data_IF_214430022537
#
_entry.id   IF_214430022537
#
_cell.length_a   1.000
_cell.length_b   1.000
_cell.length_c   1.000
_cell.angle_alpha   90.00
_cell.angle_beta   90.00
_cell.angle_gamma   90.00
#
_symmetry.space_group_name_H-M   'P 1'
#
loop_
_entity.id
_entity.type
_entity.pdbx_description
1 polymer ?
#
# COMPACT_ATOMS: atom_id res chain seq x y z
N UNK A 1 39.04 5.99 -11.67
CA UNK A 1 38.76 5.33 -10.28
C UNK A 1 38.51 6.85 -9.91
N UNK A 2 36.71 6.61 -9.12
CA UNK A 2 36.62 8.02 -8.74
C UNK A 2 35.76 7.37 -7.14
N UNK A 3 36.03 7.78 -6.26
CA UNK A 3 35.88 6.66 -5.06
C UNK A 3 34.30 7.47 -4.43
N UNK A 4 34.46 8.76 -5.45
CA UNK A 4 33.41 9.94 -4.65
C UNK A 4 32.00 10.15 -4.63
N UNK A 5 31.55 9.03 -6.40
CA UNK A 5 30.12 8.82 -6.61
C UNK A 5 29.57 7.46 -5.54
N UNK A 6 29.81 6.13 -5.00
CA UNK A 6 29.01 5.76 -4.27
C UNK A 6 29.22 5.86 -2.43
N UNK A 7 29.20 7.04 -2.36
CA UNK A 7 28.83 7.36 -0.66
C UNK A 7 28.00 7.92 -0.41
N UNK A 8 27.25 8.63 -1.59
CA UNK A 8 26.38 9.87 -1.28
C UNK A 8 24.88 8.99 -1.48
N UNK A 9 24.66 7.26 -1.39
CA UNK A 9 23.26 7.09 -1.83
C UNK A 9 23.14 6.52 -0.51
N UNK A 10 24.25 6.06 0.55
CA UNK A 10 24.02 5.57 1.44
C UNK A 10 23.59 6.60 2.88
N UNK A 11 24.47 7.74 2.16
CA UNK A 11 24.27 8.93 3.29
C UNK A 11 22.56 9.52 3.63
N UNK A 12 22.00 9.60 2.11
CA UNK A 12 20.72 10.22 2.15
C UNK A 12 19.91 9.26 2.71
N UNK A 13 20.04 7.68 2.98
CA UNK A 13 19.21 6.90 3.48
C UNK A 13 19.00 7.03 5.36
N UNK A 14 20.58 7.83 5.63
CA UNK A 14 20.88 7.84 7.08
C UNK A 14 20.54 9.34 7.05
N UNK A 15 20.57 9.98 6.33
CA UNK A 15 19.72 11.74 7.17
C UNK A 15 18.04 11.89 7.32
N UNK A 16 17.88 10.78 6.55
CA UNK A 16 15.98 10.34 6.89
C UNK A 16 15.63 9.55 7.94
N UNK A 17 16.90 9.24 8.58
CA UNK A 17 17.02 7.66 9.52
C UNK A 17 17.20 9.22 10.93
N UNK A 18 18.03 10.23 10.42
CA UNK A 18 17.84 11.09 11.73
C UNK A 18 17.68 12.01 12.07
N UNK A 19 17.12 12.51 11.46
CA UNK A 19 15.59 13.98 11.14
C UNK A 19 14.79 13.25 12.15
N UNK A 20 14.45 12.13 12.44
CA UNK A 20 13.40 11.75 13.23
C UNK A 20 13.40 11.62 14.38
N UNK A 21 14.66 11.76 15.21
CA UNK A 21 14.84 11.57 16.66
C UNK A 21 15.06 12.87 17.37
N UNK A 22 14.96 14.00 16.70
CA UNK A 22 14.87 15.21 17.51
C UNK A 22 13.23 16.36 17.33
N UNK A 23 12.54 15.34 17.47
CA UNK A 23 11.25 16.47 18.01
C UNK A 23 10.74 16.09 20.03
N UNK A 24 10.30 17.28 20.32
CA UNK A 24 10.35 17.76 22.10
C UNK A 24 9.14 16.31 22.70
N UNK A 25 9.17 16.06 23.27
CA UNK A 25 8.21 15.51 24.42
C UNK A 25 6.86 16.59 25.03
N UNK A 26 6.01 16.66 24.23
CA UNK A 26 4.84 17.38 24.82
C UNK A 26 3.78 16.53 24.76
N UNK A 27 3.52 15.93 25.76
CA UNK A 27 2.46 14.36 26.21
C UNK A 27 1.03 14.90 26.02
N UNK A 28 0.29 14.41 25.03
CA UNK A 28 -1.14 14.70 24.58
C UNK A 28 -2.05 13.13 24.81
N UNK A 29 -3.15 13.13 25.58
CA UNK A 29 -3.52 11.70 25.43
C UNK A 29 -4.21 11.63 24.58
N UNK A 30 -3.97 10.93 23.70
CA UNK A 30 -4.87 10.83 22.07
C UNK A 30 -5.63 9.92 22.60
N UNK A 31 -6.96 9.64 22.17
CA UNK A 31 -7.94 8.42 21.98
C UNK A 31 -7.42 7.27 20.76
N UNK A 32 -6.53 6.10 21.18
CA UNK A 32 -5.73 5.57 19.97
C UNK A 32 -6.58 4.84 19.14
N UNK A 33 -6.58 5.40 17.90
CA UNK A 33 -7.20 4.87 16.37
C UNK A 33 -6.59 3.03 16.61
N UNK A 34 -7.65 2.67 16.64
CA UNK A 34 -7.09 1.19 16.42
C UNK A 34 -7.13 0.33 14.85
N UNK A 35 -5.81 0.61 14.06
CA UNK A 35 -5.57 0.19 13.07
C UNK A 35 -6.28 -1.36 12.97
N UNK A 36 -6.41 -2.13 11.61
CA UNK A 36 -6.83 -3.16 11.50
C UNK A 36 -5.96 -3.74 10.36
N UNK A 37 -5.43 -4.84 10.62
CA UNK A 37 -4.85 -5.67 9.45
C UNK A 37 -3.07 -5.92 10.09
N UNK A 38 -2.32 -7.07 10.59
CA UNK A 38 -1.12 -6.86 11.13
C UNK A 38 0.08 -6.35 9.87
N UNK A 39 -0.38 -6.82 8.77
CA UNK A 39 0.49 -5.78 7.79
C UNK A 39 0.48 -4.44 7.40
N UNK A 40 -0.64 -3.95 7.71
CA UNK A 40 -0.70 -2.29 7.43
C UNK A 40 -0.24 -1.44 9.30
N UNK A 41 0.03 -2.33 10.22
CA UNK A 41 0.16 -1.90 11.75
C UNK A 41 1.78 -2.50 11.35
N UNK A 42 2.25 -3.07 10.96
CA UNK A 42 3.90 -3.26 10.72
C UNK A 42 4.66 -2.20 10.12
N UNK A 43 4.12 -1.50 9.43
CA UNK A 43 4.48 -0.59 8.48
C UNK A 43 4.17 1.05 8.86
N UNK A 44 3.57 1.06 10.18
CA UNK A 44 3.11 1.84 11.16
C UNK A 44 1.94 2.56 10.96
N UNK A 45 1.19 2.09 10.24
CA UNK A 45 0.26 2.11 9.73
C UNK A 45 -0.34 3.23 8.66
N UNK A 46 0.93 3.22 7.98
CA UNK A 46 0.74 3.87 7.10
C UNK A 46 0.42 3.17 6.02
N UNK A 47 -1.00 2.60 5.59
CA UNK A 47 -1.45 2.39 4.45
C UNK A 47 -2.51 2.37 2.93
N UNK A 48 -2.98 4.31 3.58
CA UNK A 48 -4.09 4.70 2.52
C UNK A 48 -3.53 4.96 0.98
N UNK A 49 -2.26 4.94 1.08
CA UNK A 49 -1.96 5.40 -0.17
C UNK A 49 -1.77 3.81 -1.49
N UNK A 50 -1.95 2.52 -0.36
CA UNK A 50 -1.48 1.16 -0.92
C UNK A 50 -3.26 0.67 -0.81
N UNK A 51 -3.42 0.29 0.26
CA UNK A 51 -4.93 -0.61 0.79
C UNK A 51 -5.21 -1.82 -0.08
N UNK A 52 -4.25 -2.32 -0.49
CA UNK A 52 -4.44 -3.38 -1.61
C UNK A 52 -4.79 -4.66 -0.64
N UNK A 53 -5.25 -4.80 0.26
CA UNK A 53 -6.35 -6.16 0.68
C UNK A 53 -7.50 -5.88 1.47
N UNK A 54 -8.14 -6.51 1.85
CA UNK A 54 -9.29 -6.50 1.98
C UNK A 54 -9.47 -5.93 3.93
N UNK A 55 -8.28 -5.37 3.92
CA UNK A 55 -8.89 -4.09 5.11
C UNK A 55 -8.91 -2.92 4.25
N UNK A 56 -8.79 -2.62 3.14
CA UNK A 56 -8.94 -1.72 2.25
C UNK A 56 -10.13 -0.89 3.30
N UNK A 57 -11.43 -1.46 3.58
CA UNK A 57 -12.17 -0.97 3.91
C UNK A 57 -11.85 -0.11 5.27
N UNK A 58 -10.97 -0.23 6.24
CA UNK A 58 -10.82 0.40 7.28
C UNK A 58 -9.84 1.57 6.89
N UNK A 59 -8.87 1.55 5.82
CA UNK A 59 -8.11 2.89 5.45
C UNK A 59 -8.41 3.19 4.34
N UNK A 60 -8.83 2.93 3.16
CA UNK A 60 -9.14 3.56 1.93
C UNK A 60 -10.08 2.67 1.03
N UNK A 61 -11.39 2.41 0.79
CA UNK A 61 -12.13 1.74 0.17
C UNK A 61 -11.52 2.03 -1.46
N UNK A 62 -11.15 2.69 -1.93
CA UNK A 62 -10.75 2.44 -3.18
C UNK A 62 -9.51 1.34 -3.68
N UNK A 63 -8.58 1.19 -2.95
CA UNK A 63 -7.63 0.21 -2.89
C UNK A 63 -8.71 -1.50 -2.85
N UNK A 64 -9.57 -1.52 -2.69
CA UNK A 64 -10.35 -3.01 -3.36
C UNK A 64 -10.29 -3.42 -4.79
N UNK A 65 -10.16 -2.28 -5.45
CA UNK A 65 -9.98 -2.63 -6.63
C UNK A 65 -8.16 -2.83 -7.22
N UNK A 66 -7.35 -2.73 -5.95
CA UNK A 66 -5.97 -3.20 -6.29
C UNK A 66 -5.83 -4.30 -6.07
N UNK A 67 -6.68 -5.03 -5.50
CA UNK A 67 -6.78 -6.74 -5.59
C UNK A 67 -7.04 -7.71 -6.53
N UNK A 68 -5.82 -8.20 -6.79
CA UNK A 68 -6.14 -9.36 -7.86
C UNK A 68 -6.81 -10.35 -7.87
N UNK A 69 -7.09 -10.65 -6.79
CA UNK A 69 -8.09 -11.78 -6.46
C UNK A 69 -9.16 -11.60 -5.15
N UNK A 70 -9.96 -13.06 -5.13
CA UNK A 70 -11.00 -12.56 -3.87
C UNK A 70 -9.98 -12.55 -2.76
N UNK A 71 -10.13 -11.70 -1.27
CA UNK A 71 -9.61 -12.13 -0.31
C UNK A 71 -10.30 -11.88 1.15
N UNK A 72 -10.48 -12.95 1.95
CA UNK A 72 -10.87 -13.15 3.28
C UNK A 72 -9.68 -13.32 4.42
N UNK A 73 -9.63 -12.25 5.25
CA UNK A 73 -8.98 -12.10 6.11
C UNK A 73 -9.69 -12.11 7.74
N UNK A 74 -8.90 -12.36 8.29
CA UNK A 74 -9.02 -12.44 9.71
C UNK A 74 -7.85 -11.63 10.59
N UNK A 75 -8.38 -11.26 11.59
CA UNK A 75 -7.63 -10.19 12.01
C UNK A 75 -7.90 -10.31 13.77
N UNK A 76 -6.99 -10.50 14.63
CA UNK A 76 -6.99 -10.53 15.93
C UNK A 76 -5.84 -9.20 16.89
N UNK A 77 -5.94 -8.99 17.78
CA UNK A 77 -5.42 -8.11 18.48
C UNK A 77 -5.88 -8.02 19.81
N UNK A 78 -4.79 -8.13 20.48
CA UNK A 78 -4.74 -8.16 22.20
C UNK A 78 -3.51 -6.92 22.64
N UNK A 79 -4.31 -5.38 22.00
CA UNK A 79 -3.47 -4.23 22.92
C UNK A 79 -3.21 -4.18 24.36
N UNK A 80 -2.05 -3.74 24.47
CA UNK A 80 -1.25 -4.07 25.59
C UNK A 80 -1.24 -5.10 26.63
N UNK A 81 -1.30 -6.64 25.99
CA UNK A 81 -1.77 -7.41 26.95
C UNK A 81 -2.45 -7.96 27.10
N UNK A 82 -3.65 -7.02 27.42
CA UNK A 82 -4.83 -6.56 27.84
C UNK A 82 -5.86 -7.57 27.19
N UNK A 83 -6.73 -8.23 27.41
CA UNK A 83 -7.65 -9.32 27.44
C UNK A 83 -9.28 -8.44 27.23
N UNK A 84 -9.57 -7.52 27.86
CA UNK A 84 -10.74 -6.57 28.16
C UNK A 84 -10.76 -5.92 26.64
N UNK A 85 -9.37 -5.35 26.07
CA UNK A 85 -9.02 -4.48 24.43
C UNK A 85 -9.13 -5.46 23.73
N UNK A 86 -9.21 -6.70 23.34
CA UNK A 86 -9.40 -7.62 22.40
C UNK A 86 -10.29 -6.97 21.12
N UNK A 87 -9.35 -7.14 20.03
CA UNK A 87 -10.11 -6.69 18.87
C UNK A 87 -10.05 -7.52 18.09
N UNK A 88 -11.57 -8.02 17.20
CA UNK A 88 -11.94 -9.24 16.16
C UNK A 88 -11.91 -8.07 14.99
N UNK A 89 -11.67 -8.36 13.80
CA UNK A 89 -12.35 -8.35 12.43
C UNK A 89 -12.46 -9.21 11.65
N UNK A 90 -13.17 -9.53 10.65
CA UNK A 90 -13.26 -10.48 9.56
C UNK A 90 -13.33 -9.24 8.18
N UNK A 91 -12.90 -9.66 7.48
CA UNK A 91 -12.76 -8.78 5.72
C UNK A 91 -12.78 -9.67 5.00
N UNK A 92 -13.58 -9.55 3.97
CA UNK A 92 -13.53 -9.71 2.45
C UNK A 92 -13.66 -9.09 1.84
N UNK A 93 -13.14 -9.55 0.35
CA UNK A 93 -13.07 -8.46 -0.79
C UNK A 93 -12.98 -9.07 -2.26
N UNK A 94 -14.00 -8.75 -2.58
CA UNK A 94 -13.82 -9.83 -4.13
C UNK A 94 -14.02 -8.82 -5.40
N UNK A 95 -13.05 -8.37 -6.05
CA UNK A 95 -12.93 -7.38 -7.36
C UNK A 95 -13.04 -8.21 -8.65
N UNK A 96 -13.67 -9.94 -8.52
CA UNK A 96 -13.56 -10.49 -9.94
C UNK A 96 -15.13 -11.02 -9.85
N UNK A 97 -15.89 -11.39 -9.15
CA UNK A 97 -17.25 -11.49 -9.02
C UNK A 97 -18.65 -10.85 -10.73
N UNK A 98 -17.96 -10.01 -10.78
CA UNK A 98 -19.05 -9.33 -11.53
C UNK A 98 -18.20 -8.84 -12.85
N UNK A 99 -19.06 -8.81 -13.99
CA UNK A 99 -18.67 -8.19 -15.30
C UNK A 99 -17.53 -6.90 -15.56
N UNK A 100 -16.52 -7.43 -15.98
CA UNK A 100 -15.45 -6.36 -15.81
C UNK A 100 -16.05 -4.83 -16.27
N UNK A 101 -16.17 -3.72 -15.21
CA UNK A 101 -15.92 -2.67 -15.02
C UNK A 101 -17.41 -2.45 -14.08
N UNK A 102 -17.68 -3.44 -13.62
CA UNK A 102 -19.10 -2.89 -12.47
C UNK A 102 -18.09 -2.33 -10.70
N UNK A 103 -16.98 -3.07 -10.50
CA UNK A 103 -16.01 -2.97 -9.60
C UNK A 103 -16.02 -4.03 -8.86
N UNK A 104 -15.22 -3.46 -7.98
CA UNK A 104 -15.37 -4.15 -6.80
C UNK A 104 -16.04 -4.32 -4.93
N UNK A 105 -16.62 -5.31 -4.52
CA UNK A 105 -17.16 -5.09 -3.52
C UNK A 105 -16.28 -5.41 -2.01
N UNK A 106 -16.54 -5.14 -1.30
CA UNK A 106 -16.35 -5.49 0.01
C UNK A 106 -17.24 -5.58 1.28
N UNK A 107 -17.02 -6.15 2.19
CA UNK A 107 -17.91 -6.70 3.63
C UNK A 107 -16.68 -7.28 4.70
N UNK A 108 -16.90 -6.36 5.80
CA UNK A 108 -16.05 -6.21 6.83
C UNK A 108 -17.21 -6.75 8.29
N UNK A 109 -16.97 -7.20 9.32
CA UNK A 109 -17.53 -7.32 10.76
C UNK A 109 -16.41 -6.81 11.74
N UNK A 110 -16.35 -6.02 12.05
CA UNK A 110 -15.57 -5.88 13.76
C UNK A 110 -15.91 -6.02 15.09
N UNK A 111 -15.25 -6.75 16.22
CA UNK A 111 -15.56 -6.44 17.41
C UNK A 111 -14.72 -5.83 18.08
N UNK A 112 -14.42 -4.68 19.10
CA UNK A 112 -14.01 -4.41 19.76
C UNK A 112 -14.59 -4.38 21.30
N UNK A 113 -13.59 -5.11 22.64
CA UNK A 113 -13.90 -4.66 23.98
C UNK A 113 -14.26 -6.18 24.65
N UNK A 114 -14.75 -5.90 25.81
CA UNK A 114 -15.77 -6.96 26.77
C UNK A 114 -16.88 -7.09 27.19
N UNK A 115 -17.39 -7.78 28.05
CA UNK A 115 -18.47 -7.58 28.55
C UNK A 115 -19.34 -6.42 28.81
N UNK A 116 -18.44 -5.72 29.60
CA UNK A 116 -19.28 -4.11 30.34
C UNK A 116 -19.00 -3.21 29.47
N UNK A 117 -18.15 -3.42 27.71
CA UNK A 117 -18.68 -2.36 27.26
C UNK A 117 -18.06 -3.00 25.16
N UNK A 118 -18.43 -2.82 24.69
CA UNK A 118 -18.26 -3.48 23.60
C UNK A 118 -18.74 -2.75 22.52
N UNK A 119 -18.27 -2.40 21.50
CA UNK A 119 -18.09 -1.73 20.12
C UNK A 119 -18.42 -3.35 19.02
N UNK A 120 -19.57 -3.24 18.06
CA UNK A 120 -20.04 -4.11 17.10
C UNK A 120 -20.23 -3.39 15.36
N UNK A 121 -19.43 -3.94 14.71
CA UNK A 121 -19.68 -3.40 13.17
C UNK A 121 -19.88 -4.22 12.11
N UNK A 122 -20.67 -3.51 11.25
CA UNK A 122 -20.65 -4.21 10.10
C UNK A 122 -20.43 -3.28 9.15
N UNK A 123 -19.90 -3.25 7.92
CA UNK A 123 -19.17 -2.52 7.26
C UNK A 123 -19.61 -3.09 5.77
N UNK A 124 -20.15 -2.80 4.36
CA UNK A 124 -19.90 -2.75 2.95
C UNK A 124 -19.59 -1.63 2.59
N UNK A 125 -18.21 -1.94 1.49
CA UNK A 125 -17.23 -1.64 0.40
C UNK A 125 -18.07 -1.94 -1.06
N UNK A 126 -17.62 -0.21 -1.48
CA UNK A 126 -17.41 -0.46 -3.18
C UNK A 126 -16.27 0.30 -3.55
N UNK A 127 -16.14 -0.22 -5.21
CA UNK A 127 -14.61 0.76 -5.14
C UNK A 127 -14.97 0.55 -6.84
N UNK A 128 -14.60 1.32 -7.84
CA UNK A 128 -14.27 1.30 -9.07
C UNK A 128 -13.11 2.02 -9.45
N UNK A 129 -12.57 1.92 -10.82
CA UNK A 129 -11.68 2.43 -11.62
C UNK A 129 -11.85 2.92 -12.63
N UNK A 130 -11.22 4.28 -12.50
CA UNK A 130 -11.46 5.53 -13.79
C UNK A 130 -10.24 5.15 -15.04
N UNK A 131 -10.21 5.16 -16.08
CA UNK A 131 -9.06 5.01 -17.12
C UNK A 131 -7.78 3.73 -16.27
N UNK A 132 -8.23 2.88 -15.41
CA UNK A 132 -7.44 1.90 -15.23
C UNK A 132 -6.23 2.12 -14.20
N UNK A 133 -6.51 3.77 -13.50
CA UNK A 133 -5.28 4.36 -12.77
C UNK A 133 -6.02 5.28 -11.69
N UNK A 134 -6.75 6.03 -11.93
CA UNK A 134 -7.77 6.38 -10.94
C UNK A 134 -9.02 5.68 -10.13
N UNK A 135 -9.20 5.00 -8.89
CA UNK A 135 -9.54 4.16 -7.78
C UNK A 135 -10.45 5.04 -6.95
N UNK A 136 -12.17 5.06 -6.93
CA UNK A 136 -12.54 5.63 -5.80
C UNK A 136 -13.32 4.65 -5.32
N UNK A 137 -14.01 4.73 -4.20
CA UNK A 137 -14.82 4.00 -3.22
C UNK A 137 -15.21 4.53 -2.02
N UNK A 138 -16.14 3.84 -1.48
CA UNK A 138 -16.90 4.08 0.15
C UNK A 138 -17.17 3.16 0.67
N UNK A 139 -17.57 2.98 1.92
CA UNK A 139 -18.03 1.97 2.74
C UNK A 139 -18.79 3.05 3.49
N UNK A 140 -19.64 1.60 3.43
CA UNK A 140 -21.02 2.08 4.63
C UNK A 140 -20.74 1.24 5.99
N UNK A 141 -20.61 1.90 7.05
CA UNK A 141 -20.72 0.82 8.15
C UNK A 141 -22.06 1.16 9.12
N UNK A 142 -22.68 0.40 9.68
CA UNK A 142 -23.21 0.12 10.78
C UNK A 142 -22.77 0.14 12.09
N UNK A 143 -22.69 0.96 13.47
CA UNK A 143 -21.98 0.52 14.60
C UNK A 143 -22.93 0.22 15.66
N UNK A 144 -22.64 -0.49 16.32
CA UNK A 144 -23.30 -0.54 17.75
C UNK A 144 -22.34 -0.34 19.13
N UNK A 145 -22.77 0.41 19.62
CA UNK A 145 -22.04 0.55 21.41
C UNK A 145 -22.92 -0.55 21.99
N UNK A 146 -22.23 -1.31 22.81
CA UNK A 146 -22.92 -1.56 23.95
C UNK A 146 -22.56 -1.44 25.24
N UNK A 147 -23.09 -0.37 26.26
CA UNK A 147 -22.31 -0.36 27.47
C UNK A 147 -23.00 -0.82 28.64
N UNK A 148 -22.86 -1.49 29.42
CA UNK A 148 -23.42 -2.04 30.96
C UNK A 148 -24.47 -0.93 31.46
N UNK A 149 -25.36 -0.89 31.80
CA UNK A 149 -25.75 0.31 32.34
C UNK A 149 -26.24 1.03 31.76
N UNK A 150 -25.92 1.95 31.05
CA UNK A 150 -26.36 3.05 29.58
C UNK A 150 -27.23 1.98 28.68
N UNK A 151 -27.48 1.11 28.63
CA UNK A 151 -28.14 0.28 26.91
C UNK A 151 -27.14 0.25 25.79
N UNK A 152 -27.86 0.42 24.58
CA UNK A 152 -27.04 0.24 22.98
C UNK A 152 -27.54 1.28 22.09
N UNK A 153 -26.09 2.14 21.62
CA UNK A 153 -27.00 2.99 20.76
C UNK A 153 -25.86 2.56 19.76
N UNK A 154 -26.60 2.59 18.49
CA UNK A 154 -26.32 1.93 16.80
C UNK A 154 -26.04 3.83 15.88
N UNK A 155 -25.32 3.65 14.74
CA UNK A 155 -24.95 5.15 14.42
C UNK A 155 -24.59 4.35 12.66
N UNK A 156 -25.01 4.81 11.65
CA UNK A 156 -24.35 4.63 10.33
C UNK A 156 -23.18 5.80 10.17
N UNK A 157 -22.22 5.04 9.76
CA UNK A 157 -21.13 5.73 9.35
C UNK A 157 -20.48 5.51 7.41
N UNK A 158 -20.07 6.30 7.21
CA UNK A 158 -19.78 6.71 5.92
C UNK A 158 -18.29 7.29 5.43
N UNK A 159 -17.77 6.20 4.79
CA UNK A 159 -15.88 6.01 4.46
C UNK A 159 -16.14 6.55 3.15
N UNK A 160 -14.86 7.35 2.49
CA UNK A 160 -14.78 7.91 0.91
C UNK A 160 -13.51 7.57 0.98
N UNK A 161 -13.20 7.19 -0.16
CA UNK A 161 -11.22 7.08 -0.49
C UNK A 161 -11.20 7.36 -2.34
N UNK A 162 -10.60 7.94 -2.34
CA UNK A 162 -9.91 8.12 -4.01
C UNK A 162 -8.15 7.30 -3.90
N UNK A 163 -8.00 6.92 -5.10
CA UNK A 163 -6.30 6.39 -5.01
C UNK A 163 -5.76 6.48 -6.41
N UNK A 164 -4.55 7.36 -6.74
CA UNK A 164 -4.33 7.24 -8.20
C UNK A 164 -2.54 6.71 -8.50
N UNK A 165 -2.46 5.82 -9.20
CA UNK A 165 -1.11 4.89 -9.72
C UNK A 165 -0.78 6.20 -10.66
N UNK A 166 0.65 6.94 -10.15
CA UNK A 166 0.93 8.13 -10.69
C UNK A 166 2.51 7.82 -11.11
N UNK A 167 3.03 6.69 -11.05
CA UNK A 167 3.84 5.66 -11.28
C UNK A 167 3.68 4.21 -11.42
N UNK A 168 4.23 3.49 -12.38
CA UNK A 168 4.10 1.91 -11.77
C UNK A 168 4.67 1.89 -10.45
N UNK A 169 5.44 2.51 -9.83
CA UNK A 169 6.06 2.45 -8.43
C UNK A 169 5.54 3.28 -7.61
N UNK A 170 4.86 4.57 -7.92
CA UNK A 170 4.12 5.57 -7.03
C UNK A 170 2.95 5.40 -6.93
N UNK A 171 2.10 5.47 -6.06
CA UNK A 171 0.61 5.80 -5.59
C UNK A 171 0.76 6.38 -4.55
N UNK A 172 -0.69 7.29 -4.71
CA UNK A 172 -0.75 8.42 -4.01
C UNK A 172 -2.57 7.91 -3.79
N UNK A 173 -3.19 7.90 -1.96
CA UNK A 173 -4.76 7.87 -1.85
C UNK A 173 -4.54 8.99 -0.30
N UNK A 174 -6.29 8.93 -0.66
CA UNK A 174 -6.50 10.38 0.37
C UNK A 174 -7.91 9.38 0.48
N UNK A 175 -8.03 9.77 1.70
CA UNK A 175 -9.83 8.79 2.15
C UNK A 175 -10.09 9.81 3.87
N UNK A 176 -11.16 10.07 3.75
CA UNK A 176 -11.94 10.51 4.53
C UNK A 176 -12.79 9.17 5.13
N UNK A 177 -12.91 9.16 6.56
CA UNK A 177 -13.41 7.88 7.49
C UNK A 177 -14.46 9.23 8.16
N UNK A 178 -15.50 8.46 8.10
CA UNK A 178 -16.48 9.44 9.11
C UNK A 178 -17.07 10.28 8.90
N UNK A 179 -16.82 10.70 7.09
CA UNK A 179 -17.46 11.74 6.37
C UNK A 179 -18.65 12.15 6.91
N UNK A 180 -19.45 11.52 7.70
CA UNK A 180 -21.17 12.31 7.20
C UNK A 180 -20.86 12.28 9.06
N UNK A 181 -20.00 12.44 10.29
CA UNK A 181 -20.14 13.14 11.36
C UNK A 181 -20.86 12.64 12.16
N UNK A 182 -21.20 11.15 11.83
CA UNK A 182 -21.75 10.48 12.59
C UNK A 182 -22.11 10.51 14.35
N UNK A 183 -23.31 11.14 14.93
CA UNK A 183 -23.48 10.74 16.32
C UNK A 183 -23.74 10.11 17.18
N UNK A 184 -23.74 10.00 18.47
CA UNK A 184 -24.23 8.75 19.08
C UNK A 184 -24.50 9.08 20.49
N UNK A 185 -25.69 8.29 21.09
CA UNK A 185 -26.31 8.36 22.74
C UNK A 185 -27.07 9.95 22.48
N UNK A 186 -27.90 9.94 23.94
CA UNK A 186 -28.44 11.19 24.03
C UNK A 186 -27.73 12.27 24.32
N UNK A 187 -26.50 12.03 24.42
CA UNK A 187 -25.22 13.28 24.52
C UNK A 187 -25.03 14.03 23.05
N UNK A 188 -25.40 13.04 21.96
CA UNK A 188 -25.24 13.81 20.68
C UNK A 188 -23.37 13.70 19.97
N UNK A 189 -22.90 12.72 21.14
CA UNK A 189 -21.66 12.62 21.19
C UNK A 189 -20.69 12.45 19.75
N UNK A 190 -20.02 13.18 18.77
CA UNK A 190 -19.69 13.06 17.54
C UNK A 190 -18.45 11.65 17.41
N UNK A 191 -18.16 10.84 16.84
CA UNK A 191 -17.75 10.01 16.10
C UNK A 191 -16.49 10.44 15.26
N UNK A 192 -15.21 10.23 15.52
CA UNK A 192 -14.04 10.41 15.16
C UNK A 192 -14.10 10.68 13.89
N UNK A 193 -14.56 12.09 13.38
CA UNK A 193 -14.05 12.09 11.78
C UNK A 193 -12.25 12.02 11.23
N UNK A 194 -11.94 11.37 10.68
CA UNK A 194 -10.50 11.27 10.22
C UNK A 194 -9.99 11.49 8.68
N UNK A 195 -9.25 12.21 8.68
CA UNK A 195 -8.24 12.68 7.07
C UNK A 195 -7.43 12.11 6.63
N UNK A 196 -7.04 11.12 6.01
CA UNK A 196 -6.19 10.51 5.32
C UNK A 196 -5.18 10.73 4.29
N UNK A 197 -4.11 10.97 3.76
CA UNK A 197 -3.37 11.37 2.53
C UNK A 197 -2.22 10.65 2.63
N UNK A 198 -2.17 9.04 2.31
CA UNK A 198 -0.92 8.61 1.74
C UNK A 198 -0.24 8.19 0.55
N UNK A 199 0.83 7.53 0.49
CA UNK A 199 1.78 7.47 -0.57
C UNK A 199 2.49 6.04 0.02
N UNK A 200 2.93 5.09 -1.55
CA UNK A 200 2.97 4.41 -1.38
C UNK A 200 4.49 3.98 -2.54
N UNK A 201 5.45 4.29 -2.13
CA UNK A 201 6.98 4.27 -3.29
C UNK A 201 7.49 2.76 -3.51
N UNK A 202 7.28 2.26 -4.65
CA UNK A 202 8.11 1.14 -4.73
C UNK A 202 9.65 1.32 -5.16
N UNK A 203 10.87 1.33 -3.81
CA UNK A 203 11.72 1.90 -4.08
C UNK A 203 12.78 1.19 -5.14
N UNK A 204 12.59 -0.57 -4.42
CA UNK A 204 13.39 -1.45 -5.36
C UNK A 204 12.04 -2.55 -5.27
N UNK A 205 12.58 -3.57 -6.64
CA UNK A 205 11.27 -5.08 -6.56
C UNK A 205 10.88 -5.60 -5.56
N UNK A 206 11.90 -5.40 -4.32
CA UNK A 206 11.75 -5.93 -3.29
C UNK A 206 11.37 -5.04 -1.92
N UNK A 207 11.49 -3.62 -2.33
CA UNK A 207 11.51 -2.76 -0.84
C UNK A 207 10.81 -1.88 -1.46
N UNK A 208 9.26 -1.29 -0.84
CA UNK A 208 9.05 -0.57 -0.69
C UNK A 208 8.20 0.52 0.43
N UNK A 209 8.58 1.59 0.61
CA UNK A 209 8.11 2.77 1.49
C UNK A 209 6.90 3.44 1.79
N UNK A 210 6.39 3.79 2.91
CA UNK A 210 4.65 4.30 2.68
C UNK A 210 5.47 5.27 3.49
N UNK A 211 4.34 6.31 3.66
CA UNK A 211 3.89 7.55 4.34
C UNK A 211 2.79 8.21 3.97
N UNK A 212 2.11 7.93 5.41
CA UNK A 212 0.80 8.52 5.86
C UNK A 212 0.80 10.09 6.41
N UNK A 213 -0.29 10.93 6.09
CA UNK A 213 -0.84 12.17 7.41
C UNK A 213 -2.11 11.99 7.44
N UNK A 214 -2.23 11.90 8.62
CA UNK A 214 -3.77 11.41 9.40
C UNK A 214 -3.70 12.53 10.45
N UNK A 215 -5.00 13.31 9.95
CA UNK A 215 -5.87 14.20 10.53
C UNK A 215 -7.49 13.94 11.47
N UNK A 216 -6.86 13.75 12.44
CA UNK A 216 -8.24 13.53 13.42
C UNK A 216 -8.90 14.81 13.74
N UNK A 217 -10.14 15.39 13.31
CA UNK A 217 -10.43 16.40 13.39
C UNK A 217 -10.30 17.31 15.43
N UNK A 218 -10.38 16.29 16.16
CA UNK A 218 -10.23 16.76 17.42
C UNK A 218 -9.21 16.24 18.00
N UNK A 219 -7.94 15.96 17.29
CA UNK A 219 -6.37 15.51 17.69
C UNK A 219 -5.46 16.22 16.51
N UNK A 220 -4.26 16.77 17.47
CA UNK A 220 -3.16 17.17 16.31
C UNK A 220 -2.63 15.82 15.13
N UNK A 221 -2.52 16.58 14.18
CA UNK A 221 -1.67 15.81 13.17
C UNK A 221 -0.90 14.66 13.53
N UNK A 222 -1.28 13.26 12.95
CA UNK A 222 -0.25 12.30 13.03
C UNK A 222 0.59 12.08 11.62
N UNK A 223 1.88 12.11 11.79
CA UNK A 223 2.52 11.89 10.58
C UNK A 223 2.54 9.82 11.06
N UNK A 224 2.90 9.21 10.02
CA UNK A 224 2.64 7.63 9.80
C UNK A 224 4.09 7.63 9.02
N UNK A 225 4.87 6.82 8.93
CA UNK A 225 5.98 5.71 7.71
C UNK A 225 6.13 4.61 7.83
N UNK A 226 6.29 3.66 6.87
CA UNK A 226 7.25 2.31 7.19
C UNK A 226 7.79 2.01 5.98
N UNK A 227 8.05 1.00 6.08
CA UNK A 227 8.91 0.27 4.87
C UNK A 227 8.62 -2.01 4.77
N UNK A 228 8.53 -1.67 3.88
CA UNK A 228 7.83 -3.18 3.89
C UNK A 228 9.34 -4.09 2.72
N UNK A 229 9.81 -4.65 3.17
CA UNK A 229 11.12 -5.75 2.11
C UNK A 229 10.90 -6.98 2.22
N UNK A 230 10.81 -7.54 1.27
CA UNK A 230 10.61 -9.05 0.89
C UNK A 230 11.89 -9.53 0.73
N UNK A 231 12.46 -9.77 1.64
CA UNK A 231 13.57 -10.72 1.85
C UNK A 231 13.62 -12.04 1.04
N UNK A 232 12.85 -12.90 1.20
CA UNK A 232 12.53 -13.92 -0.05
C UNK A 232 11.08 -13.73 -0.30
N UNK A 233 11.07 -14.14 -1.54
CA UNK A 233 9.19 -14.10 -1.94
C UNK A 233 8.09 -14.66 -1.60
N UNK A 234 8.59 -15.36 -0.10
CA UNK A 234 7.39 -15.83 0.82
C UNK A 234 7.80 -14.96 2.06
N UNK A 235 8.77 -14.68 2.30
CA UNK A 235 8.81 -13.58 3.73
C UNK A 235 9.04 -12.07 3.79
N UNK A 236 8.24 -11.62 3.93
CA UNK A 236 8.23 -10.00 4.28
C UNK A 236 8.50 -9.42 5.76
N UNK A 237 9.43 -8.44 5.53
CA UNK A 237 10.07 -7.96 7.08
C UNK A 237 9.39 -6.50 7.18
N UNK A 238 8.97 -6.10 7.62
CA UNK A 238 8.27 -4.40 7.86
C UNK A 238 8.88 -4.29 9.41
N UNK A 239 8.57 -2.68 8.78
CA UNK A 239 9.13 -1.24 9.93
C UNK A 239 8.46 -0.17 10.15
N UNK A 240 8.22 0.63 11.14
CA UNK A 240 7.22 1.58 10.75
C UNK A 240 7.28 2.38 12.23
N UNK A 241 6.63 3.35 11.91
CA UNK A 241 6.38 4.30 13.07
C UNK A 241 5.69 5.46 12.47
N UNK A 242 4.81 5.75 13.82
CA UNK A 242 3.47 7.01 13.76
C UNK A 242 4.13 7.72 15.14
N UNK A 243 3.44 9.07 14.94
CA UNK A 243 3.60 10.09 15.83
C UNK A 243 2.22 10.13 16.56
N UNK A 244 1.94 11.08 17.34
CA UNK A 244 0.47 11.11 18.59
C UNK A 244 -0.30 10.05 18.23
N UNK A 245 0.12 9.01 19.27
CA UNK A 245 1.45 8.93 20.05
C UNK A 245 2.42 8.23 18.81
N UNK A 246 3.65 8.99 20.30
CA UNK A 246 5.19 8.27 19.31
C UNK A 246 4.99 6.49 19.13
N UNK A 247 4.86 5.59 18.34
CA UNK A 247 5.28 3.95 18.10
C UNK A 247 5.67 3.66 17.35
N UNK A 248 6.77 2.75 17.53
CA UNK A 248 7.10 1.98 16.66
C UNK A 248 6.58 0.47 16.31
N UNK A 249 6.75 0.49 15.27
CA UNK A 249 6.29 -0.98 14.80
C UNK A 249 7.48 -2.26 13.89
N UNK A 250 7.39 -3.02 14.35
CA UNK A 250 7.82 -4.20 13.86
C UNK A 250 6.74 -5.77 12.97
N UNK A 251 7.34 -6.20 12.22
CA UNK A 251 5.87 -7.41 11.25
C UNK A 251 7.00 -8.05 10.66
N UNK A 252 6.36 -9.45 10.63
CA UNK A 252 6.68 -10.35 9.28
C UNK A 252 5.74 -10.84 8.98
N UNK A 253 5.61 -10.78 7.52
CA UNK A 253 4.53 -11.29 6.70
C UNK A 253 5.25 -13.28 6.12
N UNK A 254 4.41 -14.05 6.72
CA UNK A 254 4.56 -15.47 5.20
C UNK A 254 3.31 -15.67 4.62
N UNK A 255 3.69 -15.60 3.10
CA UNK A 255 2.85 -15.61 1.86
C UNK A 255 3.23 -16.93 1.03
N UNK A 256 2.43 -17.93 1.12
CA UNK A 256 2.44 -19.34 0.61
C UNK A 256 1.26 -19.61 0.10
N UNK A 257 1.62 -20.03 -1.13
CA UNK A 257 0.25 -20.51 -1.85
C UNK A 257 -0.75 -19.67 -2.03
N UNK A 258 -1.44 -20.02 -1.00
CA UNK A 258 -3.05 -18.97 -1.69
C UNK A 258 -3.49 -18.18 0.34
N UNK A 259 -2.41 -18.93 1.05
CA UNK A 259 -2.61 -18.59 2.18
C UNK A 259 -1.47 -17.02 2.68
N UNK A 260 -1.80 -16.17 3.61
CA UNK A 260 -1.03 -15.36 3.76
C UNK A 260 -1.29 -15.29 4.89
N UNK A 261 0.18 -14.65 6.13
CA UNK A 261 0.11 -14.88 7.96
C UNK A 261 1.14 -13.86 8.37
N UNK A 262 0.60 -12.88 8.59
CA UNK A 262 1.13 -11.77 9.03
C UNK A 262 0.84 -11.37 10.45
N UNK A 263 2.10 -11.10 11.34
CA UNK A 263 2.29 -10.82 12.14
C UNK A 263 2.99 -9.18 12.89
N UNK A 264 2.52 -9.03 13.41
CA UNK A 264 2.91 -7.32 14.07
C UNK A 264 3.18 -6.90 15.44
N UNK A 265 4.41 -6.37 15.80
CA UNK A 265 4.07 -5.98 17.24
C UNK A 265 4.22 -4.37 17.18
N UNK A 266 3.85 -3.58 17.78
CA UNK A 266 3.42 -2.01 18.14
C UNK A 266 3.90 -1.66 19.92
N UNK A 267 4.79 -0.37 19.90
CA UNK A 267 4.72 0.00 20.70
C UNK A 267 4.00 0.70 21.51
N UNK A 268 3.87 1.28 22.56
CA UNK A 268 3.27 2.96 23.33
C UNK A 268 4.19 3.03 24.35
N UNK A 269 4.32 4.54 23.87
CA UNK A 269 5.25 5.25 25.45
C UNK A 269 4.65 4.19 26.69
N UNK A 270 4.15 4.55 26.92
CA UNK A 270 3.46 4.09 28.58
C UNK A 270 2.20 2.73 28.45
N UNK A 271 1.68 2.82 27.87
CA UNK A 271 0.87 1.30 27.66
C UNK A 271 1.07 0.31 27.42
N UNK A 272 2.97 0.14 26.87
CA UNK A 272 3.53 -1.20 26.52
C UNK A 272 3.45 -1.61 25.02
N UNK A 273 3.44 -3.11 24.88
CA UNK A 273 3.06 -3.77 23.59
C UNK A 273 2.35 -3.72 23.65
N UNK A 274 1.85 -4.16 22.41
CA UNK A 274 0.59 -5.01 21.34
C UNK A 274 1.09 -5.80 20.44
N UNK A 275 0.04 -6.92 20.89
CA UNK A 275 0.28 -7.57 19.15
C UNK A 275 -0.90 -8.49 18.61
N UNK A 276 -0.76 -8.25 16.82
CA UNK A 276 -1.59 -8.36 16.10
C UNK A 276 -0.90 -9.51 15.38
N UNK A 277 -2.19 -10.31 14.95
CA UNK A 277 -2.38 -10.89 14.14
C UNK A 277 -3.08 -11.32 12.84
N UNK A 278 -3.01 -11.90 11.65
CA UNK A 278 -3.76 -11.75 10.40
C UNK A 278 -3.41 -12.35 9.49
N UNK A 279 -4.58 -13.44 9.30
CA UNK A 279 -4.62 -14.40 8.30
C UNK A 279 -5.88 -14.07 7.47
N UNK A 280 -4.61 -14.48 6.25
CA UNK A 280 -5.84 -14.06 4.81
C UNK A 280 -5.87 -15.62 3.79
N UNK A 281 -6.61 -15.43 3.46
CA UNK A 281 -7.31 -16.92 2.29
C UNK A 281 -7.40 -15.85 1.33
N UNK A 282 -6.90 -16.25 -0.09
CA UNK A 282 -6.69 -15.66 -1.49
C UNK A 282 -7.29 -16.38 -2.30
N UNK A 283 -8.22 -16.45 -3.51
CA UNK A 283 -8.83 -17.35 -4.21
C UNK A 283 -9.53 -16.43 -5.38
N UNK A 284 -9.19 -17.22 -6.72
CA UNK A 284 -9.37 -16.76 -8.20
C UNK A 284 -8.94 -16.23 -8.59
N UNK A 285 -7.07 -15.94 -8.36
CA UNK A 285 -6.14 -15.69 -8.41
C UNK A 285 -5.54 -16.16 -9.73
N UNK A 286 -5.16 -15.72 -10.74
CA UNK A 286 -4.64 -15.99 -12.27
C UNK A 286 -3.00 -17.06 -12.60
N UNK A 287 -2.33 -16.47 -11.69
CA UNK A 287 -1.39 -17.23 -10.98
C UNK A 287 -1.17 -17.69 -9.49
N UNK A 288 0.28 -18.31 -9.76
CA UNK A 288 0.64 -18.88 -8.43
C UNK A 288 1.27 -17.87 -7.74
N UNK A 289 1.30 -17.01 -7.61
CA UNK A 289 1.89 -15.63 -7.34
C UNK A 289 1.03 -14.48 -6.94
N UNK A 290 0.65 -14.13 -5.96
CA UNK A 290 -0.42 -12.91 -5.62
C UNK A 290 0.36 -11.64 -6.11
N UNK A 291 1.52 -11.54 -5.71
CA UNK A 291 2.64 -10.08 -5.83
C UNK A 291 2.98 -10.69 -7.72
N UNK A 292 2.80 -11.36 -8.76
CA UNK A 292 2.85 -11.14 -10.20
C UNK A 292 1.47 -10.85 -10.55
N UNK A 293 0.45 -11.12 -9.95
CA UNK A 293 -0.91 -10.71 -10.44
C UNK A 293 -1.23 -8.98 -10.14
N UNK A 294 -0.74 -8.74 -8.77
CA UNK A 294 -0.53 -7.31 -8.65
C UNK A 294 0.07 -6.41 -9.78
N UNK A 295 1.24 -6.91 -9.54
CA UNK A 295 2.68 -6.23 -10.66
C UNK A 295 1.53 -6.45 -12.01
N UNK A 296 1.10 -7.44 -12.50
CA UNK A 296 0.29 -7.32 -14.24
C UNK A 296 -0.60 -6.15 -13.46
N UNK A 297 -1.34 -5.76 -12.91
CA UNK A 297 -2.50 -4.55 -12.79
C UNK A 297 -1.93 -3.62 -12.94
N UNK A 298 -0.87 -3.54 -12.10
CA UNK A 298 0.01 -2.14 -12.80
C UNK A 298 0.46 -2.03 -14.04
N UNK A 299 0.99 -3.21 -14.28
CA UNK A 299 1.56 -3.15 -15.85
C UNK A 299 0.14 -2.74 -16.87
N UNK A 300 -0.72 -3.12 -16.45
CA UNK A 300 -1.82 -2.74 -17.12
C UNK A 300 -2.47 -1.76 -17.25
N UNK A 301 -2.21 -1.24 -16.13
CA UNK A 301 -3.10 0.64 -15.79
C UNK A 301 -1.98 1.21 -16.81
N UNK A 302 -0.78 1.45 -16.69
CA UNK A 302 -0.24 1.59 -17.68
C UNK A 302 0.33 1.40 -19.19
N UNK A 303 -0.29 0.59 -19.34
CA UNK A 303 -0.04 -0.25 -20.85
C UNK A 303 1.59 -0.97 -20.86
N UNK A 304 2.14 -1.23 -20.03
CA UNK A 304 3.39 -2.01 -19.71
C UNK A 304 3.31 -3.35 -20.55
N UNK A 305 3.97 -3.48 -21.64
CA UNK A 305 4.39 -4.39 -22.00
C UNK A 305 5.49 -5.66 -21.08
N UNK A 306 4.71 -6.83 -20.77
CA UNK A 306 5.38 -7.81 -20.37
C UNK A 306 7.19 -7.68 -20.72
N UNK A 307 7.86 -7.89 -19.26
CA UNK A 307 9.70 -8.32 -19.93
C UNK A 307 10.10 -8.85 -20.89
N UNK A 308 10.69 -8.43 -21.72
CA UNK A 308 11.38 -9.30 -23.15
C UNK A 308 11.56 -10.84 -22.62
N UNK A 309 11.12 -11.87 -23.27
CA UNK A 309 11.61 -13.23 -22.80
C UNK A 309 12.69 -13.33 -24.11
N UNK A 310 13.74 -14.28 -23.97
CA UNK A 310 14.82 -15.14 -24.42
C UNK A 310 14.37 -15.61 -25.70
N UNK A 311 14.97 -15.00 -27.01
CA UNK A 311 14.59 -14.98 -28.46
C UNK A 311 14.15 -14.00 -28.64
N UNK A 312 13.18 -12.81 -27.96
CA UNK A 312 12.59 -12.10 -28.94
C UNK A 312 13.84 -10.78 -29.20
N UNK A 313 13.28 -10.08 -30.09
CA UNK A 313 14.25 -8.90 -30.39
C UNK A 313 12.71 -7.26 -30.61
N UNK A 314 13.62 -6.66 -30.39
CA UNK A 314 12.88 -5.37 -29.92
C UNK A 314 13.97 -4.31 -31.32
N UNK A 315 13.11 -4.01 -32.20
CA UNK A 315 13.74 -2.94 -33.45
C UNK A 315 14.17 -1.81 -32.62
N UNK A 316 15.24 -1.19 -32.44
CA UNK A 316 15.25 0.52 -32.41
C UNK A 316 14.47 1.54 -33.02
N UNK A 317 14.38 1.22 -34.58
CA UNK A 317 13.87 2.10 -35.05
C UNK A 317 12.27 2.38 -35.09
N UNK A 318 11.61 1.04 -34.98
CA UNK A 318 10.32 0.93 -35.02
C UNK A 318 9.78 0.58 -33.02
N UNK A 319 10.63 0.40 -32.58
CA UNK A 319 10.09 0.78 -30.76
C UNK A 319 9.07 1.61 -30.16
N UNK A 320 8.41 1.23 -30.01
CA UNK A 320 7.79 2.14 -28.45
C UNK A 320 8.58 2.23 -27.60
N UNK A 321 8.14 3.42 -26.57
CA UNK A 321 8.35 3.73 -25.21
C UNK A 321 8.45 2.21 -24.15
N UNK A 322 6.93 2.16 -24.84
CA UNK A 322 6.60 0.39 -24.32
C UNK A 322 7.45 -0.34 -24.74
N UNK A 323 7.88 -0.73 -25.60
CA UNK A 323 8.84 -1.46 -26.10
C UNK A 323 10.01 -1.89 -25.54
N UNK A 324 10.46 -0.42 -25.49
CA UNK A 324 12.11 -0.65 -24.31
C UNK A 324 11.87 -0.62 -23.31
N UNK A 325 11.05 -0.46 -22.68
CA UNK A 325 10.55 -0.32 -21.09
C UNK A 325 10.77 -2.20 -20.60
N UNK A 326 10.32 -2.54 -21.58
CA UNK A 326 11.26 -4.84 -21.61
C UNK A 326 12.17 -4.74 -21.26
N UNK A 327 13.31 -3.83 -21.58
CA UNK A 327 14.30 -4.36 -21.56
C UNK A 327 14.89 -4.69 -19.78
N UNK A 328 16.33 -5.72 -19.56
CA UNK A 328 16.04 -5.80 -17.81
C UNK A 328 17.22 -4.24 -17.56
N UNK A 329 16.69 -3.42 -16.32
CA UNK A 329 17.07 -3.02 -15.58
C UNK A 329 16.79 -1.68 -16.82
N UNK A 330 15.99 -1.14 -17.50
CA UNK A 330 15.29 0.36 -18.22
C UNK A 330 14.85 0.93 -16.86
N UNK A 331 15.45 1.96 -17.93
CA UNK A 331 14.58 3.30 -16.54
C UNK A 331 13.97 4.13 -18.09
N UNK A 332 12.50 5.06 -16.51
CA UNK A 332 11.83 5.94 -18.01
C UNK A 332 12.72 6.75 -18.75
N UNK A 333 13.74 7.52 -17.88
CA UNK A 333 14.69 8.38 -18.00
C UNK A 333 15.46 8.11 -19.14
N UNK A 334 16.03 6.70 -19.65
CA UNK A 334 16.81 6.28 -19.90
C UNK A 334 16.18 5.99 -21.94
N UNK A 335 14.70 5.30 -21.77
CA UNK A 335 13.78 4.83 -22.56
C UNK A 335 13.43 5.91 -23.27
N UNK A 336 13.35 7.54 -22.82
CA UNK A 336 12.82 8.96 -23.06
C UNK A 336 14.26 9.52 -24.35
N UNK A 337 15.33 8.98 -23.71
CA UNK A 337 16.40 9.16 -24.19
C UNK A 337 17.14 8.66 -25.24
N UNK A 338 16.74 6.81 -25.60
CA UNK A 338 17.15 6.33 -26.58
C UNK A 338 15.79 6.85 -27.74
N UNK A 339 14.64 7.28 -27.29
CA UNK A 339 13.66 7.57 -28.09
C UNK A 339 13.98 9.31 -28.64
N UNK A 340 14.66 9.49 -28.15
CA UNK A 340 15.23 11.54 -28.32
C UNK A 340 16.39 10.95 -29.60
N UNK A 341 17.19 10.69 -29.12
CA UNK A 341 18.22 10.10 -29.75
C UNK A 341 18.07 9.51 -31.04
N UNK A 342 16.87 9.31 -31.20
CA UNK A 342 16.46 8.34 -32.51
C UNK A 342 15.36 9.30 -33.50
N UNK A 343 15.14 10.33 -32.77
CA UNK A 343 13.92 11.17 -33.49
C UNK A 343 15.43 12.24 -33.86
N UNK A 344 16.37 12.61 -32.65
CA UNK A 344 17.57 13.56 -33.32
C UNK A 344 18.35 13.40 -34.61
N UNK A 345 18.57 11.91 -34.73
CA UNK A 345 19.61 11.29 -35.80
C UNK A 345 18.73 10.85 -37.06
N UNK A 346 17.38 10.94 -36.72
CA UNK A 346 16.63 9.83 -37.50
C UNK A 346 16.49 8.84 -37.81
N UNK A 347 17.07 7.91 -37.34
CA UNK A 347 17.40 6.15 -37.06
C UNK A 347 18.97 5.81 -36.37
N UNK A 348 18.59 4.59 -35.85
CA UNK A 348 20.00 3.85 -35.26
C UNK A 348 20.27 3.30 -36.77
N UNK A 349 21.55 3.14 -36.92
CA UNK A 349 22.17 2.48 -38.28
C UNK A 349 23.21 1.01 -37.54
N UNK A 350 23.28 1.30 -36.15
CA UNK A 350 23.79 -0.03 -35.03
C UNK A 350 23.25 -0.31 -34.03
N UNK A 351 23.21 -1.14 -33.66
CA UNK A 351 23.03 -0.79 -32.12
C UNK A 351 23.89 -0.49 -31.28
N UNK A 352 25.22 -1.02 -31.51
CA UNK A 352 26.01 0.24 -30.93
C UNK A 352 25.89 1.34 -30.13
N UNK A 353 25.18 2.06 -31.50
CA UNK A 353 25.16 3.55 -30.95
C UNK A 353 24.81 3.98 -29.72
N UNK A 354 23.65 2.89 -29.41
CA UNK A 354 23.28 2.85 -28.09
C UNK A 354 24.22 3.34 -26.77
N UNK A 355 25.91 3.06 -26.97
CA UNK A 355 26.80 3.69 -26.27
C UNK A 355 27.01 5.08 -26.20
N UNK A 356 26.73 5.71 -27.04
CA UNK A 356 26.52 7.06 -27.57
C UNK A 356 25.67 7.94 -26.30
N UNK A 357 24.62 7.37 -25.61
CA UNK A 357 23.93 7.91 -25.24
C UNK A 357 23.97 7.94 -23.88
N UNK A 358 24.12 8.97 -23.08
CA UNK A 358 24.27 9.50 -21.60
C UNK A 358 23.51 8.80 -20.98
N UNK A 359 24.16 7.88 -20.00
CA UNK A 359 23.86 6.77 -19.12
C UNK A 359 23.94 5.45 -19.43
N UNK A 360 23.83 5.18 -20.69
CA UNK A 360 24.08 3.62 -21.45
C UNK A 360 25.11 2.75 -21.02
N UNK A 361 25.40 1.92 -19.44
CA UNK A 361 27.17 1.87 -19.58
C UNK A 361 27.02 0.41 -20.49
N UNK A 362 28.17 0.18 -20.62
CA UNK A 362 28.65 -1.27 -20.93
C UNK A 362 28.13 -2.06 -20.82
N UNK A 363 27.84 -2.23 -19.07
CA UNK A 363 26.56 -3.27 -18.63
C UNK A 363 25.68 -3.09 -19.11
N UNK A 364 25.04 -2.36 -18.97
CA UNK A 364 23.42 -2.03 -19.49
C UNK A 364 23.12 -2.75 -21.08
N UNK A 365 24.44 -2.01 -21.91
CA UNK A 365 24.47 -2.67 -23.59
C UNK A 365 24.40 -4.17 -23.50
N UNK A 366 25.94 -4.43 -22.78
CA UNK A 366 25.75 -6.07 -23.11
C UNK A 366 24.35 -6.43 -22.16
N UNK A 367 23.57 -6.43 -21.70
CA UNK A 367 22.63 -7.08 -21.12
C UNK A 367 21.49 -6.65 -22.14
N UNK A 368 21.28 -6.05 -23.23
CA UNK A 368 20.69 -5.28 -23.86
C UNK A 368 20.88 -6.31 -25.35
N UNK A 369 22.12 -5.68 -25.75
CA UNK A 369 22.27 -6.33 -27.07
C UNK A 369 21.80 -7.75 -27.56
N UNK A 370 21.55 -8.43 -26.86
CA UNK A 370 20.82 -9.67 -27.17
C UNK A 370 19.65 -9.84 -27.68
N UNK A 371 19.00 -8.42 -27.07
CA UNK A 371 17.06 -8.16 -27.37
C UNK A 371 17.44 -7.28 -28.21
N UNK A 372 17.90 -6.70 -29.36
CA UNK A 372 17.66 -5.66 -29.48
C UNK A 372 18.45 -6.27 -31.31
N UNK A 373 17.59 -5.23 -31.81
CA UNK A 373 18.28 -5.58 -33.54
C UNK A 373 18.23 -3.93 -34.28
N UNK A 374 18.69 -3.64 -35.20
CA UNK A 374 17.99 -2.72 -36.25
C UNK A 374 18.17 -3.63 -37.19
N UNK A 375 16.57 -2.74 -38.22
CA UNK A 375 16.10 -3.36 -39.07
C UNK A 375 15.35 -2.08 -40.42
N UNK A 376 15.86 -2.22 -41.22
CA UNK A 376 15.89 -0.94 -42.10
C UNK A 376 14.52 -0.30 -41.90
#
# INVERSE_FOLDING_TARGET
MDTSTMLVKPLTCLAVLIMSIGCNTLLHAQAVRLDKGARAIGVGGAFTGLANSSFALFYNPAGLMLLPHREVSFFYAQPFGLSELSDFAIAFADPQTLPAGFGAFGAAARRFGFELYNETAVSLGYANVFERRFFFGATLSYQLFSIQGYGNAGVISLDVGILALITPELSLGVSALNLNRPSIGLSNEEIAQVYMAGLSYRVLKNLRAFFDVEKDVRYPISFKSGMEFDAVPYVSLRAGFSTEPQRIAGGIGVRYAFVDADYAFLTHPELGFSHHLTLSVRFGGTSESAQEDFERLIDEAFELKPPIKEGEKINLNTATFQDLMRLPRMTRTLADRILRYRQEYKRFESVEELKNIRGVSEALFSAWRRFLVVEP
#
